data_IF_627115399701
#
_entry.id   IF_627115399701
#
_cell.length_a   1.000
_cell.length_b   1.000
_cell.length_c   1.000
_cell.angle_alpha   90.00
_cell.angle_beta   90.00
_cell.angle_gamma   90.00
#
_symmetry.space_group_name_H-M   'P 1'
#
loop_
_entity.id
_entity.type
_entity.pdbx_description
1 polymer ?
#
# COMPACT_ATOMS: atom_id res chain seq x y z
N UNK A 1 10.55 21.28 46.73
CA UNK A 1 11.39 22.12 47.38
C UNK A 1 10.34 23.60 46.78
N UNK A 2 10.07 24.25 47.54
CA UNK A 2 9.84 25.81 47.05
C UNK A 2 10.55 26.78 46.95
N UNK A 3 11.31 27.20 46.27
CA UNK A 3 12.53 28.52 46.66
C UNK A 3 11.26 29.55 47.05
N UNK A 4 12.09 30.02 47.77
CA UNK A 4 11.97 31.39 48.58
C UNK A 4 12.07 32.42 47.08
N UNK A 5 11.35 33.37 46.85
CA UNK A 5 11.51 34.67 46.12
C UNK A 5 12.00 35.64 47.32
N UNK A 6 13.38 36.02 47.14
CA UNK A 6 13.90 37.44 47.60
C UNK A 6 13.29 38.55 46.76
N UNK A 7 12.68 39.42 47.91
CA UNK A 7 12.72 40.81 47.51
C UNK A 7 13.40 41.39 46.90
N UNK A 8 13.42 42.12 46.06
CA UNK A 8 13.83 43.36 45.62
C UNK A 8 14.91 44.47 46.36
N UNK A 9 14.30 44.46 47.80
CA UNK A 9 15.02 45.02 48.67
C UNK A 9 16.04 44.35 49.36
N UNK A 10 16.05 43.15 49.27
CA UNK A 10 17.37 42.09 49.55
C UNK A 10 18.28 41.66 48.45
N UNK A 11 17.93 41.76 47.30
CA UNK A 11 18.77 41.88 46.17
C UNK A 11 19.68 43.11 46.35
N UNK A 12 19.02 44.20 46.36
CA UNK A 12 19.59 45.64 46.26
C UNK A 12 20.68 45.50 47.57
N UNK A 13 20.06 45.16 48.78
CA UNK A 13 21.23 44.92 49.41
C UNK A 13 22.21 43.72 49.49
N UNK A 14 22.22 42.84 48.77
CA UNK A 14 23.30 41.98 49.34
C UNK A 14 24.11 42.17 47.82
N UNK A 15 23.80 43.04 46.75
CA UNK A 15 24.42 43.42 45.52
C UNK A 15 25.50 44.53 45.96
N UNK A 16 25.09 45.14 47.36
CA UNK A 16 25.74 46.63 47.58
C UNK A 16 27.03 46.11 48.52
N UNK A 17 27.39 44.83 48.93
CA UNK A 17 27.78 44.46 50.52
C UNK A 17 28.52 43.37 50.23
N UNK A 18 28.41 42.82 49.00
CA UNK A 18 29.50 41.35 48.78
C UNK A 18 29.76 41.28 47.53
N UNK A 19 31.48 41.64 46.99
CA UNK A 19 31.97 41.60 45.88
C UNK A 19 31.73 39.34 45.92
N UNK A 20 30.59 38.85 45.88
CA UNK A 20 30.41 37.60 45.75
C UNK A 20 30.25 37.00 44.30
N UNK A 21 31.15 35.96 44.26
CA UNK A 21 30.54 34.85 43.09
C UNK A 21 29.29 34.70 43.39
N UNK A 22 28.99 34.31 44.03
CA UNK A 22 27.38 33.35 44.64
C UNK A 22 26.42 34.39 43.19
N UNK A 23 26.74 36.13 43.22
CA UNK A 23 25.96 36.60 42.08
C UNK A 23 25.81 36.37 40.73
N UNK A 24 26.87 35.65 40.36
CA UNK A 24 27.14 34.75 38.90
C UNK A 24 26.25 34.36 38.51
N UNK A 25 26.31 32.83 39.87
CA UNK A 25 25.64 31.83 39.91
C UNK A 25 24.12 32.05 39.95
N UNK A 26 23.83 32.90 40.56
CA UNK A 26 22.17 33.71 41.05
C UNK A 26 21.71 33.98 39.50
N UNK A 27 22.54 35.11 38.70
CA UNK A 27 22.00 35.34 37.71
C UNK A 27 21.98 34.56 36.49
N UNK A 28 23.14 33.54 36.45
CA UNK A 28 22.92 32.50 35.15
C UNK A 28 22.11 32.06 35.50
N UNK A 29 20.87 31.52 36.55
CA UNK A 29 19.71 29.91 37.43
C UNK A 29 19.36 31.25 36.57
N UNK A 30 18.59 32.93 36.96
CA UNK A 30 18.11 33.59 36.60
C UNK A 30 17.62 33.94 35.36
N UNK A 31 18.81 33.80 34.35
CA UNK A 31 18.75 33.70 33.10
C UNK A 31 18.74 32.44 32.58
N UNK A 32 18.96 31.59 33.11
CA UNK A 32 18.59 30.17 32.56
C UNK A 32 16.83 29.16 32.97
N UNK A 33 16.73 30.07 34.02
CA UNK A 33 15.40 30.30 34.34
C UNK A 33 14.56 31.16 33.43
N UNK A 34 14.78 31.80 32.96
CA UNK A 34 13.99 32.64 31.98
C UNK A 34 13.90 32.12 30.40
N UNK A 35 15.25 31.75 30.21
CA UNK A 35 15.24 31.23 28.78
C UNK A 35 14.46 29.61 29.17
N UNK A 36 13.70 28.94 30.15
CA UNK A 36 12.79 28.09 30.21
C UNK A 36 13.57 26.51 30.78
N UNK A 37 14.95 26.70 30.94
CA UNK A 37 15.68 25.87 31.14
C UNK A 37 15.36 25.68 32.94
N UNK A 38 14.88 24.09 33.17
CA UNK A 38 14.51 23.49 33.92
C UNK A 38 16.19 23.28 35.29
N UNK A 39 16.96 23.52 34.67
CA UNK A 39 18.29 23.11 34.96
C UNK A 39 19.40 23.60 34.06
N UNK A 40 20.35 24.30 34.53
CA UNK A 40 21.60 24.92 33.44
C UNK A 40 22.53 23.82 32.52
N UNK A 41 22.09 22.41 32.97
CA UNK A 41 22.85 21.38 32.78
C UNK A 41 22.50 21.08 31.28
N UNK A 42 21.25 21.23 31.00
CA UNK A 42 20.93 21.46 29.46
C UNK A 42 21.27 22.54 28.36
N UNK A 43 22.17 23.23 28.62
CA UNK A 43 22.80 24.27 28.11
C UNK A 43 24.07 23.38 27.05
N UNK A 44 23.86 23.79 26.01
CA UNK A 44 25.00 23.24 25.58
C UNK A 44 26.03 24.00 25.78
N UNK A 45 27.55 23.95 25.34
CA UNK A 45 28.78 24.40 26.04
C UNK A 45 28.68 25.55 25.78
N UNK A 46 28.25 25.61 24.16
CA UNK A 46 28.28 27.08 23.33
C UNK A 46 27.34 27.59 23.73
N UNK A 47 26.29 27.65 24.46
CA UNK A 47 25.34 28.36 25.07
C UNK A 47 25.94 29.03 26.46
N UNK A 48 26.36 28.04 27.11
CA UNK A 48 26.92 28.39 28.42
C UNK A 48 28.29 29.56 28.40
N UNK A 49 29.23 29.62 27.55
CA UNK A 49 30.19 30.56 26.69
C UNK A 49 29.33 31.73 26.42
N UNK A 50 28.39 32.14 25.94
CA UNK A 50 27.73 32.97 25.35
C UNK A 50 26.70 33.80 26.94
N UNK A 51 26.11 33.17 27.58
CA UNK A 51 25.63 33.78 28.87
C UNK A 51 26.54 34.28 29.13
N UNK A 52 27.99 32.95 29.75
CA UNK A 52 29.23 33.23 30.42
C UNK A 52 29.77 35.10 30.05
N UNK A 53 29.98 35.36 29.02
CA UNK A 53 30.46 36.49 28.03
C UNK A 53 29.38 37.82 28.66
N UNK A 54 28.09 37.82 28.33
CA UNK A 54 27.06 38.55 28.52
C UNK A 54 27.21 38.89 29.92
N UNK A 55 27.59 38.02 30.58
CA UNK A 55 27.38 37.96 32.49
C UNK A 55 28.42 39.31 32.46
N UNK A 56 29.55 39.02 32.22
CA UNK A 56 30.86 39.58 32.13
C UNK A 56 30.98 41.12 31.75
N UNK A 57 29.87 41.15 30.40
CA UNK A 57 29.62 43.05 29.67
C UNK A 57 28.97 43.81 31.37
N UNK A 58 28.17 42.58 31.43
CA UNK A 58 27.08 43.22 32.66
C UNK A 58 27.51 43.98 33.55
N UNK A 59 28.54 42.86 34.15
CA UNK A 59 29.48 42.92 35.07
C UNK A 59 30.16 44.39 35.19
N UNK A 60 30.98 44.55 33.96
CA UNK A 60 31.99 45.53 33.95
C UNK A 60 31.14 46.80 33.72
N UNK A 61 30.05 46.89 33.02
CA UNK A 61 28.83 47.58 32.76
C UNK A 61 28.78 48.18 34.16
N UNK A 62 28.47 47.99 35.20
CA UNK A 62 27.77 47.79 36.33
C UNK A 62 29.39 48.17 37.35
N UNK A 63 30.51 48.39 36.92
CA UNK A 63 31.49 48.67 37.87
C UNK A 63 31.63 50.43 37.26
N UNK A 64 31.24 50.42 35.78
CA UNK A 64 31.77 52.28 35.04
C UNK A 64 30.86 52.59 36.09
N UNK A 65 29.25 52.03 36.37
CA UNK A 65 27.91 53.16 36.55
C UNK A 65 28.68 53.14 38.33
N UNK A 66 28.75 52.18 38.61
CA UNK A 66 29.19 52.82 40.33
C UNK A 66 30.41 53.41 40.12
N UNK A 67 31.40 53.85 39.42
CA UNK A 67 32.11 54.88 39.53
C UNK A 67 31.99 56.56 39.50
N UNK A 68 30.62 56.66 38.71
CA UNK A 68 30.31 58.11 38.72
C UNK A 68 28.93 58.21 38.59
N UNK A 69 29.24 58.71 39.93
CA UNK A 69 28.56 59.21 40.92
C UNK A 69 27.51 60.64 40.48
N UNK A 70 27.58 61.27 39.34
CA UNK A 70 27.30 62.59 38.76
C UNK A 70 26.71 62.38 37.62
N UNK A 71 25.79 60.85 37.00
CA UNK A 71 25.02 60.50 36.23
C UNK A 71 23.90 59.54 36.25
N UNK A 72 23.37 59.03 37.56
CA UNK A 72 22.56 57.71 37.98
C UNK A 72 21.77 57.66 37.23
N UNK A 73 20.93 58.56 36.39
CA UNK A 73 19.73 58.50 35.72
C UNK A 73 19.91 57.92 34.13
N UNK A 74 21.02 58.85 33.81
CA UNK A 74 21.43 58.23 32.37
C UNK A 74 21.75 57.08 32.40
N UNK A 75 22.39 56.45 33.42
CA UNK A 75 23.17 55.25 33.44
C UNK A 75 22.15 54.04 33.31
N UNK A 76 20.87 54.47 34.02
CA UNK A 76 19.92 53.38 35.13
C UNK A 76 19.05 53.41 33.51
N UNK A 77 18.57 54.13 32.83
CA UNK A 77 18.10 54.01 31.06
C UNK A 77 18.38 53.27 30.40
N UNK A 78 20.28 53.85 30.10
CA UNK A 78 20.84 52.66 29.26
C UNK A 78 20.92 51.23 29.84
N UNK A 79 20.72 50.77 31.12
CA UNK A 79 21.14 49.81 31.86
C UNK A 79 19.36 48.92 31.41
N UNK A 80 18.18 49.91 31.58
CA UNK A 80 17.14 49.43 31.13
C UNK A 80 16.97 48.89 29.48
N UNK A 81 17.96 49.76 28.65
CA UNK A 81 17.19 49.64 27.89
C UNK A 81 18.39 48.42 26.87
N UNK A 82 19.49 47.96 27.49
CA UNK A 82 20.29 46.78 27.24
C UNK A 82 19.32 45.78 27.97
N UNK A 83 18.70 45.39 29.10
CA UNK A 83 18.38 44.36 29.70
C UNK A 83 16.78 43.75 28.68
N UNK A 84 15.94 45.26 28.53
CA UNK A 84 15.24 44.89 27.36
C UNK A 84 15.60 44.22 25.69
N UNK A 85 16.53 44.84 25.34
CA UNK A 85 17.29 44.05 24.01
C UNK A 85 17.48 42.48 24.34
N UNK A 86 18.14 42.02 25.10
CA UNK A 86 18.64 41.15 26.00
C UNK A 86 17.64 40.58 25.97
N UNK A 87 16.48 40.58 26.81
CA UNK A 87 15.28 39.73 26.99
C UNK A 87 14.98 39.34 25.51
N UNK A 88 14.35 40.50 24.43
CA UNK A 88 13.95 40.36 23.45
C UNK A 88 14.81 39.46 22.68
N UNK A 89 15.91 39.31 22.50
CA UNK A 89 16.97 38.14 22.19
C UNK A 89 16.83 36.91 22.65
N UNK A 90 16.82 36.79 23.74
CA UNK A 90 16.87 35.39 24.21
C UNK A 90 15.13 34.60 24.12
N UNK A 91 13.78 35.63 24.62
CA UNK A 91 12.79 35.07 23.47
C UNK A 91 12.45 34.84 22.06
N UNK A 92 13.69 35.36 21.09
CA UNK A 92 13.85 35.19 19.83
C UNK A 92 14.68 33.73 19.72
N UNK A 93 15.41 33.55 20.00
CA UNK A 93 16.28 32.30 20.40
C UNK A 93 15.54 31.19 21.18
N UNK A 94 14.78 31.06 22.43
CA UNK A 94 13.91 30.35 22.18
C UNK A 94 12.76 30.21 21.45
N UNK A 95 12.33 30.79 21.05
CA UNK A 95 11.41 30.36 19.77
C UNK A 95 11.67 30.40 18.94
N UNK A 96 13.05 30.80 18.09
CA UNK A 96 14.07 29.62 16.90
C UNK A 96 14.30 28.18 17.12
N UNK A 97 14.29 28.02 18.71
CA UNK A 97 14.66 26.35 19.19
C UNK A 97 13.48 25.63 19.20
N UNK A 98 12.14 26.55 19.52
CA UNK A 98 11.17 25.28 19.46
C UNK A 98 10.67 25.24 18.06
N UNK A 99 10.80 25.77 17.43
CA UNK A 99 10.57 26.11 15.73
C UNK A 99 11.46 25.00 15.28
N UNK A 100 12.67 24.81 15.52
CA UNK A 100 13.85 23.63 15.23
C UNK A 100 13.05 22.35 15.42
N UNK A 101 12.83 22.44 16.66
CA UNK A 101 12.55 21.13 17.10
C UNK A 101 11.35 20.42 17.36
N UNK A 102 10.12 21.61 16.61
CA UNK A 102 9.00 21.56 15.91
C UNK A 102 9.62 20.46 14.51
N UNK A 103 10.24 21.27 13.92
CA UNK A 103 10.69 20.82 12.19
C UNK A 103 10.85 20.10 12.54
N UNK A 104 12.18 19.19 13.19
CA UNK A 104 12.53 18.15 13.45
C UNK A 104 11.90 16.86 13.95
N UNK A 105 10.78 17.19 14.43
CA UNK A 105 9.11 16.20 14.82
C UNK A 105 8.83 15.86 13.55
N UNK A 106 8.51 16.61 13.06
CA UNK A 106 7.89 16.66 12.07
C UNK A 106 8.61 16.01 10.66
N UNK A 107 9.71 16.26 10.65
CA UNK A 107 10.60 15.60 9.64
C UNK A 107 10.15 14.28 9.92
N UNK A 108 11.04 13.71 11.03
CA UNK A 108 11.00 12.36 11.77
C UNK A 108 9.50 11.24 11.68
N UNK A 109 8.51 12.24 11.74
CA UNK A 109 7.37 11.64 11.17
C UNK A 109 6.83 11.35 9.75
N UNK A 110 7.07 12.29 9.09
CA UNK A 110 7.22 12.10 7.57
C UNK A 110 8.36 11.11 6.99
N UNK A 111 8.64 10.80 7.89
CA UNK A 111 9.52 9.46 7.36
C UNK A 111 9.96 8.35 7.96
N UNK A 112 8.72 8.76 8.91
CA UNK A 112 8.21 7.62 9.77
C UNK A 112 6.89 6.80 8.87
N UNK A 113 5.82 8.05 8.44
CA UNK A 113 5.19 7.58 7.69
C UNK A 113 5.14 7.26 6.33
N UNK A 114 6.58 7.83 5.07
CA UNK A 114 7.12 6.85 4.21
C UNK A 114 7.48 6.03 4.21
N UNK A 115 7.93 5.26 5.43
CA UNK A 115 8.80 3.89 5.74
C UNK A 115 7.51 3.37 6.19
N UNK A 116 6.36 3.54 6.79
CA UNK A 116 5.14 2.87 6.84
C UNK A 116 4.12 2.45 5.60
N UNK A 117 4.16 3.79 4.84
CA UNK A 117 3.66 3.24 3.54
C UNK A 117 4.46 2.69 2.68
N UNK A 118 5.96 2.44 2.34
CA UNK A 118 6.94 1.44 1.87
C UNK A 118 6.79 0.20 2.27
N UNK A 119 6.23 -0.35 3.86
CA UNK A 119 6.20 -1.28 4.36
C UNK A 119 4.75 -1.85 4.36
N UNK A 120 3.63 -0.90 3.56
CA UNK A 120 2.62 -1.78 3.49
C UNK A 120 2.35 -2.08 1.80
N UNK A 121 2.91 -0.99 1.12
CA UNK A 121 2.90 -1.24 -0.22
C UNK A 121 3.61 -2.73 -0.72
N UNK A 122 4.83 -3.09 -0.34
CA UNK A 122 5.25 -4.07 0.09
C UNK A 122 4.69 -5.76 0.98
N UNK A 123 3.84 -5.29 1.88
CA UNK A 123 3.08 -6.58 2.06
C UNK A 123 1.69 -6.89 0.90
N UNK A 124 1.33 -5.38 0.79
CA UNK A 124 0.33 -6.01 -0.31
C UNK A 124 1.02 -6.54 -1.62
N UNK A 125 1.81 -6.21 -2.24
CA UNK A 125 2.86 -6.93 -3.06
C UNK A 125 3.33 -7.98 -3.23
N UNK A 126 3.57 -8.54 -1.66
CA UNK A 126 3.63 -10.12 -1.22
C UNK A 126 2.40 -10.70 -1.44
N UNK A 127 1.28 -10.23 -0.65
CA UNK A 127 -0.07 -10.93 -0.86
C UNK A 127 -0.74 -10.94 -1.67
N UNK A 128 -0.33 -9.99 -3.11
CA UNK A 128 -0.79 -10.45 -4.39
C UNK A 128 -0.35 -11.70 -5.36
N UNK A 129 1.29 -11.95 -4.57
CA UNK A 129 2.22 -12.96 -5.41
C UNK A 129 1.59 -14.08 -4.57
N UNK A 130 0.76 -14.11 -3.38
CA UNK A 130 0.15 -15.51 -2.44
C UNK A 130 -1.10 -16.37 -3.44
N UNK A 131 -1.55 -16.14 -4.61
CA UNK A 131 -2.15 -16.77 -5.68
C UNK A 131 -1.47 -17.36 -6.63
N UNK A 132 -0.31 -17.45 -7.25
CA UNK A 132 0.50 -17.48 -8.01
C UNK A 132 0.36 -19.03 -8.47
N UNK A 133 0.12 -19.84 -8.92
CA UNK A 133 0.22 -21.28 -8.95
C UNK A 133 0.42 -21.35 -10.49
N UNK A 134 2.27 -21.52 -10.89
CA UNK A 134 2.83 -21.75 -11.96
C UNK A 134 1.85 -23.06 -13.05
N UNK A 135 1.41 -23.90 -12.18
CA UNK A 135 0.80 -25.16 -12.87
C UNK A 135 -0.82 -24.00 -13.32
N UNK A 136 -1.04 -23.94 -13.02
CA UNK A 136 -2.29 -22.88 -13.61
C UNK A 136 -2.47 -22.61 -15.08
N UNK A 137 -3.18 -23.24 -16.40
CA UNK A 137 -3.17 -23.05 -17.50
C UNK A 137 -3.64 -21.69 -18.20
N UNK A 138 -4.41 -20.65 -16.86
CA UNK A 138 -4.49 -19.55 -16.96
C UNK A 138 -4.65 -18.15 -15.81
N UNK A 139 -3.80 -17.56 -16.25
CA UNK A 139 -3.84 -16.09 -15.13
C UNK A 139 -4.29 -14.79 -15.43
N UNK A 140 -4.98 -14.10 -14.39
CA UNK A 140 -5.55 -12.94 -14.62
C UNK A 140 -4.25 -11.66 -14.63
N UNK A 141 -3.93 -11.10 -15.66
CA UNK A 141 -2.91 -9.99 -15.64
C UNK A 141 -2.60 -9.07 -14.23
N UNK A 142 -3.85 -8.67 -14.23
CA UNK A 142 -3.97 -7.38 -12.91
C UNK A 142 -3.58 -7.95 -11.27
N UNK A 143 -3.14 -9.77 -11.03
CA UNK A 143 -3.25 -10.56 -10.01
C UNK A 143 -1.50 -10.75 -10.27
N UNK A 144 -1.23 -10.29 -11.79
CA UNK A 144 0.47 -10.61 -11.58
C UNK A 144 1.69 -9.54 -11.69
N UNK A 145 2.81 -9.65 -11.06
CA UNK A 145 3.94 -8.71 -10.96
C UNK A 145 4.50 -8.70 -12.01
N UNK A 146 5.50 -8.01 -12.59
CA UNK A 146 6.51 -7.71 -13.34
C UNK A 146 6.80 -9.25 -14.02
N UNK A 147 7.71 -9.93 -12.84
CA UNK A 147 8.41 -11.20 -12.45
C UNK A 147 7.69 -12.30 -13.84
N UNK A 148 6.73 -12.32 -12.69
CA UNK A 148 5.62 -13.71 -13.04
C UNK A 148 5.19 -13.25 -14.84
N UNK A 149 5.30 -12.06 -15.06
CA UNK A 149 4.46 -12.00 -16.36
C UNK A 149 5.73 -12.32 -17.57
N UNK A 150 6.58 -12.12 -17.28
CA UNK A 150 8.09 -12.42 -17.89
C UNK A 150 8.42 -14.02 -17.64
N UNK A 151 8.30 -14.49 -16.54
CA UNK A 151 8.33 -16.07 -16.39
C UNK A 151 7.13 -16.79 -17.72
N UNK A 152 5.95 -16.42 -17.08
CA UNK A 152 4.54 -16.97 -18.05
C UNK A 152 4.88 -16.73 -19.43
N UNK A 153 5.58 -15.76 -19.95
CA UNK A 153 6.17 -15.15 -21.42
C UNK A 153 7.44 -16.65 -21.85
N UNK A 154 8.36 -16.27 -20.84
CA UNK A 154 9.43 -17.48 -21.20
C UNK A 154 9.05 -19.02 -21.20
N UNK A 155 7.14 -19.22 -20.80
CA UNK A 155 6.86 -20.66 -21.13
C UNK A 155 5.70 -20.55 -21.58
N UNK A 156 5.73 -19.80 -23.38
CA UNK A 156 4.97 -19.98 -24.04
C UNK A 156 3.59 -19.71 -23.64
N UNK A 157 3.24 -18.55 -22.70
CA UNK A 157 1.71 -18.32 -22.17
C UNK A 157 1.10 -17.30 -23.31
N UNK A 158 0.66 -16.68 -23.94
CA UNK A 158 -0.26 -16.20 -24.72
C UNK A 158 -0.93 -14.59 -24.04
N UNK A 159 -0.78 -13.57 -24.12
CA UNK A 159 -1.72 -12.80 -23.45
C UNK A 159 -2.62 -12.53 -24.75
N UNK A 160 -3.65 -12.64 -23.94
CA UNK A 160 -5.67 -12.08 -24.30
C UNK A 160 -6.23 -11.20 -23.72
N UNK A 161 -6.83 -10.24 -24.50
CA UNK A 161 -7.90 -9.57 -23.87
C UNK A 161 -8.95 -9.61 -24.23
N UNK A 162 -10.13 -10.16 -23.14
CA UNK A 162 -11.13 -10.52 -23.37
C UNK A 162 -11.87 -10.63 -22.66
N UNK A 163 -13.57 -10.56 -22.57
CA UNK A 163 -14.83 -10.52 -21.94
C UNK A 163 -14.87 -11.76 -21.26
N UNK A 164 -14.69 -11.81 -20.37
CA UNK A 164 -15.29 -13.78 -19.72
C UNK A 164 -16.66 -14.29 -19.91
N UNK A 165 -17.48 -13.20 -19.79
CA UNK A 165 -19.04 -13.38 -19.51
C UNK A 165 -19.77 -12.60 -20.38
N UNK A 166 -19.16 -11.87 -21.73
CA UNK A 166 -19.48 -11.19 -22.24
C UNK A 166 -20.38 -9.70 -21.64
N UNK A 167 -20.94 -9.44 -20.68
CA UNK A 167 -21.19 -8.69 -19.56
C UNK A 167 -20.68 -7.98 -18.89
N UNK A 168 -19.05 -8.60 -18.82
CA UNK A 168 -17.68 -7.82 -17.68
C UNK A 168 -17.00 -7.27 -18.66
N UNK A 169 -16.50 -6.18 -18.29
CA UNK A 169 -15.79 -5.41 -18.90
C UNK A 169 -14.62 -6.38 -19.73
N UNK A 170 -14.11 -6.06 -20.74
CA UNK A 170 -12.89 -6.85 -20.93
C UNK A 170 -11.40 -6.60 -20.02
N UNK A 171 -10.71 -8.04 -19.91
CA UNK A 171 -9.43 -8.07 -18.85
C UNK A 171 -8.36 -8.54 -19.80
N UNK A 172 -6.91 -8.71 -19.26
CA UNK A 172 -5.95 -9.10 -19.95
C UNK A 172 -5.76 -10.61 -19.18
N UNK A 173 -5.70 -11.60 -20.03
CA UNK A 173 -5.19 -12.98 -19.33
C UNK A 173 -3.94 -13.25 -20.19
N UNK A 174 -3.61 -14.55 -19.18
CA UNK A 174 -1.94 -14.88 -20.12
C UNK A 174 -2.44 -16.58 -19.74
N UNK A 175 -2.50 -16.92 -20.90
CA UNK A 175 -3.13 -18.39 -21.36
C UNK A 175 -2.09 -19.50 -21.95
N UNK A 176 -1.80 -20.64 -21.25
CA UNK A 176 -0.79 -21.75 -21.76
C UNK A 176 -2.07 -22.24 -23.42
N UNK A 177 -1.19 -22.12 -24.43
CA UNK A 177 -1.79 -22.64 -25.75
C UNK A 177 -1.17 -23.85 -25.80
N UNK A 178 -1.76 -24.86 -26.34
CA UNK A 178 -1.07 -25.78 -27.38
C UNK A 178 -1.10 -25.64 -28.77
N UNK A 179 0.00 -26.35 -29.29
CA UNK A 179 0.45 -26.23 -31.06
C UNK A 179 -0.90 -25.76 -31.96
N UNK A 180 -2.02 -26.44 -31.68
CA UNK A 180 -2.93 -26.67 -32.61
C UNK A 180 -4.53 -25.66 -31.85
N UNK A 181 -4.45 -25.54 -30.99
CA UNK A 181 -5.37 -24.18 -30.61
C UNK A 181 -5.34 -23.04 -30.64
N UNK A 182 -6.47 -21.97 -30.59
CA UNK A 182 -6.00 -20.92 -30.48
C UNK A 182 -6.02 -20.63 -29.40
N UNK A 183 -5.14 -18.93 -28.63
CA UNK A 183 -5.72 -18.48 -27.31
C UNK A 183 -7.10 -18.39 -26.98
N UNK A 184 -7.97 -18.15 -27.79
CA UNK A 184 -9.12 -17.79 -27.12
C UNK A 184 -10.19 -18.91 -27.27
N UNK A 185 -9.61 -20.09 -27.60
CA UNK A 185 -10.58 -21.48 -27.41
C UNK A 185 -9.56 -21.92 -26.24
N UNK A 186 -8.19 -22.06 -26.25
CA UNK A 186 -7.70 -22.36 -24.72
C UNK A 186 -8.34 -21.44 -23.47
N UNK A 187 -8.56 -20.16 -23.67
CA UNK A 187 -8.91 -19.66 -22.60
C UNK A 187 -10.54 -19.81 -22.06
N UNK A 188 -11.43 -20.26 -23.22
CA UNK A 188 -12.54 -21.10 -22.78
C UNK A 188 -12.39 -22.77 -22.30
N UNK A 189 -11.72 -22.82 -22.59
CA UNK A 189 -11.98 -24.19 -21.67
C UNK A 189 -11.12 -24.34 -20.56
N UNK A 190 -9.90 -23.30 -20.24
CA UNK A 190 -9.52 -23.23 -18.56
C UNK A 190 -10.76 -22.07 -17.86
N UNK A 191 -11.67 -21.66 -18.68
CA UNK A 191 -12.58 -20.71 -17.60
C UNK A 191 -13.71 -21.85 -17.27
N UNK A 192 -14.24 -22.89 -18.64
CA UNK A 192 -15.05 -23.72 -18.18
C UNK A 192 -14.47 -24.70 -16.76
N UNK A 193 -13.31 -24.99 -16.85
CA UNK A 193 -12.93 -25.81 -16.22
C UNK A 193 -13.07 -25.06 -15.13
N UNK A 194 -12.69 -23.90 -14.75
CA UNK A 194 -12.77 -23.35 -13.27
C UNK A 194 -14.13 -23.03 -12.82
N UNK A 195 -15.03 -22.86 -13.86
CA UNK A 195 -16.32 -22.75 -13.35
C UNK A 195 -16.94 -23.89 -13.02
N UNK A 196 -16.61 -24.80 -13.55
CA UNK A 196 -16.84 -26.69 -13.27
C UNK A 196 -16.62 -26.49 -11.79
N UNK A 197 -14.85 -26.79 -11.47
CA UNK A 197 -14.07 -26.74 -10.33
C UNK A 197 -14.89 -26.56 -9.06
N UNK A 198 -15.71 -25.19 -8.95
CA UNK A 198 -16.61 -24.78 -8.14
C UNK A 198 -18.02 -25.98 -7.43
N UNK A 199 -18.19 -26.78 -8.47
CA UNK A 199 -19.02 -27.68 -8.20
C UNK A 199 -19.05 -29.39 -8.48
N UNK A 200 -17.31 -29.52 -9.42
CA UNK A 200 -17.18 -31.08 -9.14
C UNK A 200 -15.83 -31.05 -9.32
N UNK A 201 -15.31 -32.19 -8.46
CA UNK A 201 -13.85 -32.38 -8.47
C UNK A 201 -13.36 -32.91 -9.46
N UNK A 202 -13.83 -33.66 -10.18
CA UNK A 202 -13.69 -34.39 -11.50
C UNK A 202 -14.10 -33.97 -12.94
N UNK A 203 -13.02 -33.13 -13.09
CA UNK A 203 -13.38 -32.19 -14.50
C UNK A 203 -11.82 -33.15 -15.14
N UNK A 204 -11.90 -33.31 -16.95
CA UNK A 204 -11.14 -33.50 -17.36
C UNK A 204 -11.08 -32.99 -18.70
N UNK A 205 -9.96 -32.15 -18.82
CA UNK A 205 -9.28 -31.91 -19.88
C UNK A 205 -8.57 -32.61 -21.13
N UNK A 206 -9.18 -32.67 -22.53
CA UNK A 206 -8.46 -33.66 -23.51
C UNK A 206 -8.25 -32.54 -24.80
N UNK A 207 -7.20 -32.73 -25.41
CA UNK A 207 -6.31 -32.00 -26.34
C UNK A 207 -6.70 -32.73 -27.67
N UNK A 208 -6.73 -33.74 -27.91
CA UNK A 208 -7.13 -34.74 -28.68
C UNK A 208 -8.32 -35.62 -28.70
N UNK A 209 -9.01 -35.39 -29.78
CA UNK A 209 -10.25 -36.72 -30.11
C UNK A 209 -11.25 -36.29 -29.40
N UNK A 210 -11.26 -36.33 -28.01
CA UNK A 210 -12.38 -36.27 -26.83
C UNK A 210 -13.12 -34.54 -26.87
N UNK A 211 -14.23 -34.59 -26.04
CA UNK A 211 -14.53 -33.27 -26.39
C UNK A 211 -13.32 -31.99 -25.38
N UNK A 212 -13.69 -31.21 -25.42
CA UNK A 212 -12.46 -30.08 -24.89
C UNK A 212 -12.59 -30.21 -23.51
N UNK A 213 -13.76 -30.15 -22.76
CA UNK A 213 -14.05 -30.62 -21.31
C UNK A 213 -15.06 -31.84 -20.96
N UNK A 214 -14.54 -32.97 -19.99
CA UNK A 214 -15.22 -33.63 -19.78
C UNK A 214 -15.77 -33.38 -18.03
N UNK A 215 -16.96 -33.97 -17.77
CA UNK A 215 -17.11 -33.61 -16.19
C UNK A 215 -18.54 -34.75 -16.26
N UNK A 216 -18.43 -34.89 -14.74
CA UNK A 216 -19.76 -35.90 -14.45
C UNK A 216 -19.23 -37.03 -13.31
N UNK A 217 -20.36 -37.72 -13.23
CA UNK A 217 -20.38 -38.98 -12.15
C UNK A 217 -20.57 -39.99 -12.90
N UNK A 218 -20.17 -41.25 -11.97
CA UNK A 218 -20.45 -42.53 -12.71
C UNK A 218 -21.56 -42.64 -13.32
N UNK A 219 -22.59 -42.02 -13.16
CA UNK A 219 -23.66 -42.57 -13.90
C UNK A 219 -24.17 -41.35 -15.18
N UNK A 220 -23.86 -40.22 -14.70
CA UNK A 220 -24.14 -39.16 -16.24
C UNK A 220 -22.56 -38.54 -16.16
N UNK A 221 -22.76 -38.35 -17.82
CA UNK A 221 -21.22 -37.78 -18.36
C UNK A 221 -21.75 -36.59 -19.22
N UNK A 222 -21.22 -35.29 -18.99
CA UNK A 222 -21.20 -34.42 -19.43
C UNK A 222 -20.12 -33.96 -20.75
N UNK A 223 -20.05 -32.70 -21.16
CA UNK A 223 -18.66 -32.57 -22.20
C UNK A 223 -19.53 -31.00 -22.53
N UNK A 224 -18.75 -30.13 -22.74
CA UNK A 224 -18.50 -28.98 -23.64
C UNK A 224 -17.59 -28.82 -24.60
N UNK A 225 -18.08 -28.34 -25.61
CA UNK A 225 -16.98 -28.28 -27.07
C UNK A 225 -17.27 -26.88 -27.21
N UNK A 226 -15.99 -26.28 -27.87
CA UNK A 226 -15.51 -24.93 -27.50
C UNK A 226 -15.98 -24.38 -29.24
N UNK A 227 -16.93 -23.62 -29.54
CA UNK A 227 -16.90 -23.09 -30.68
C UNK A 227 -16.45 -21.85 -31.19
N UNK A 228 -15.39 -21.53 -31.77
CA UNK A 228 -15.18 -20.28 -32.11
C UNK A 228 -15.83 -20.06 -33.53
N UNK A 229 -16.23 -20.63 -34.53
CA UNK A 229 -16.95 -20.00 -35.52
C UNK A 229 -15.89 -20.69 -37.20
N UNK A 230 -14.96 -21.42 -36.77
CA UNK A 230 -14.04 -21.28 -37.99
C UNK A 230 -14.61 -22.65 -38.90
N UNK A 231 -14.89 -23.16 -38.18
CA UNK A 231 -14.86 -24.97 -38.11
C UNK A 231 -16.54 -25.65 -39.04
N UNK A 232 -17.95 -24.64 -38.75
CA UNK A 232 -18.86 -25.02 -39.57
C UNK A 232 -19.10 -25.03 -41.04
N UNK A 233 -17.71 -23.90 -41.05
CA UNK A 233 -17.81 -23.68 -42.82
C UNK A 233 -16.76 -24.55 -43.77
N UNK A 234 -15.85 -25.24 -42.95
CA UNK A 234 -14.83 -25.33 -43.75
C UNK A 234 -15.25 -27.44 -43.47
N UNK A 235 -15.75 -27.72 -42.49
CA UNK A 235 -16.00 -29.04 -42.37
C UNK A 235 -16.99 -29.76 -41.51
N UNK A 236 -18.68 -29.24 -42.67
CA UNK A 236 -19.92 -29.64 -41.71
C UNK A 236 -20.18 -31.11 -41.42
N UNK A 237 -19.78 -31.72 -41.96
CA UNK A 237 -19.52 -33.45 -42.18
C UNK A 237 -18.95 -33.51 -41.16
N UNK A 238 -17.81 -33.40 -41.02
CA UNK A 238 -17.13 -34.17 -39.93
C UNK A 238 -17.63 -33.90 -38.58
N UNK A 239 -17.83 -32.06 -38.35
CA UNK A 239 -18.67 -32.01 -37.46
C UNK A 239 -19.81 -32.59 -36.69
N UNK A 240 -20.73 -32.94 -38.03
CA UNK A 240 -21.84 -33.83 -37.74
C UNK A 240 -21.23 -35.16 -36.88
N UNK A 241 -20.66 -35.72 -37.81
CA UNK A 241 -19.95 -37.11 -37.33
C UNK A 241 -19.47 -36.83 -35.81
N UNK A 242 -19.00 -35.67 -35.81
CA UNK A 242 -18.55 -35.80 -34.02
C UNK A 242 -19.86 -35.49 -33.45
N UNK A 243 -20.30 -34.60 -33.39
CA UNK A 243 -21.47 -34.23 -32.66
C UNK A 243 -22.37 -35.48 -32.23
N UNK A 244 -22.44 -36.40 -33.40
CA UNK A 244 -23.42 -37.56 -33.24
C UNK A 244 -22.41 -38.61 -32.40
N UNK A 245 -21.01 -38.83 -32.49
CA UNK A 245 -20.29 -39.66 -31.55
C UNK A 245 -20.25 -39.23 -29.75
N UNK A 246 -20.57 -37.79 -29.93
CA UNK A 246 -20.55 -37.08 -28.75
C UNK A 246 -21.93 -37.29 -28.27
N UNK A 247 -23.14 -37.38 -28.77
CA UNK A 247 -24.35 -37.86 -28.11
C UNK A 247 -24.74 -39.24 -27.50
N UNK A 248 -24.09 -39.81 -28.70
CA UNK A 248 -23.56 -41.74 -28.25
C UNK A 248 -22.62 -41.83 -26.47
N UNK A 249 -22.25 -40.90 -26.47
CA UNK A 249 -20.92 -41.12 -25.50
C UNK A 249 -21.27 -40.25 -24.02
N UNK A 250 -22.11 -39.33 -24.25
CA UNK A 250 -22.24 -37.99 -23.04
C UNK A 250 -23.95 -37.78 -22.64
N UNK A 251 -24.60 -37.94 -21.70
CA UNK A 251 -25.75 -37.92 -20.84
C UNK A 251 -26.38 -36.12 -21.34
N UNK A 252 -25.68 -35.31 -21.74
CA UNK A 252 -25.86 -34.30 -22.65
C UNK A 252 -24.46 -33.36 -23.18
N UNK A 253 -24.81 -32.77 -24.27
CA UNK A 253 -23.22 -32.63 -24.71
C UNK A 253 -24.03 -30.69 -24.95
N UNK A 254 -23.14 -30.10 -24.07
CA UNK A 254 -22.81 -28.29 -24.18
C UNK A 254 -22.05 -28.15 -25.28
N UNK A 255 -22.86 -27.07 -26.12
CA UNK A 255 -21.87 -26.28 -27.23
C UNK A 255 -21.61 -25.21 -26.91
N UNK A 256 -20.29 -24.62 -26.41
CA UNK A 256 -20.04 -23.32 -26.30
C UNK A 256 -19.62 -22.21 -27.08
N UNK A 257 -20.62 -21.79 -27.98
CA UNK A 257 -20.24 -20.83 -28.56
C UNK A 257 -19.68 -19.32 -28.17
N UNK A 258 -18.30 -18.39 -28.79
CA UNK A 258 -17.66 -17.43 -28.65
C UNK A 258 -18.54 -17.14 -29.04
N UNK A 259 -19.25 -16.63 -30.17
CA UNK A 259 -20.34 -15.56 -30.68
C UNK A 259 -21.61 -15.95 -30.91
N UNK A 260 -22.49 -15.01 -30.14
CA UNK A 260 -23.65 -15.17 -29.88
C UNK A 260 -24.66 -15.39 -31.39
N UNK A 261 -24.29 -15.33 -32.32
CA UNK A 261 -24.74 -15.08 -33.62
C UNK A 261 -24.79 -16.42 -34.25
N UNK A 262 -23.67 -17.41 -33.67
CA UNK A 262 -23.48 -18.85 -33.99
C UNK A 262 -24.51 -19.36 -33.22
N UNK A 263 -25.37 -19.18 -32.22
CA UNK A 263 -26.23 -19.71 -31.54
C UNK A 263 -27.11 -20.50 -32.17
N UNK A 264 -27.67 -20.00 -33.45
CA UNK A 264 -28.95 -20.90 -34.24
C UNK A 264 -27.73 -21.74 -34.79
N UNK A 265 -26.82 -21.55 -35.77
CA UNK A 265 -26.66 -22.77 -35.98
C UNK A 265 -25.72 -23.96 -35.69
N UNK A 266 -25.61 -23.92 -34.37
CA UNK A 266 -25.07 -25.25 -33.83
C UNK A 266 -26.54 -25.99 -32.64
N UNK A 267 -27.17 -24.95 -32.73
CA UNK A 267 -28.15 -25.34 -31.56
C UNK A 267 -29.00 -26.82 -32.02
N UNK A 268 -28.42 -27.65 -33.54
CA UNK A 268 -29.04 -28.62 -33.94
C UNK A 268 -27.89 -29.38 -33.03
N UNK A 269 -26.68 -29.41 -32.30
CA UNK A 269 -26.01 -30.53 -32.30
C UNK A 269 -25.89 -30.42 -30.60
N UNK A 270 -25.91 -29.38 -30.09
CA UNK A 270 -26.23 -29.91 -28.61
C UNK A 270 -27.26 -28.68 -27.56
N UNK A 271 -27.00 -28.61 -26.67
CA UNK A 271 -27.78 -27.19 -25.96
C UNK A 271 -26.71 -26.15 -26.15
N UNK A 272 -26.82 -25.25 -26.25
CA UNK A 272 -25.69 -24.35 -26.80
C UNK A 272 -25.90 -22.87 -25.39
N UNK A 273 -24.41 -22.90 -25.08
CA UNK A 273 -24.29 -22.20 -24.48
C UNK A 273 -23.22 -20.92 -24.69
N UNK A 274 -23.67 -19.79 -24.35
CA UNK A 274 -23.01 -18.69 -24.47
C UNK A 274 -22.14 -17.90 -23.56
N UNK A 275 -21.41 -16.82 -23.63
CA UNK A 275 -20.77 -15.91 -22.21
C UNK A 275 -21.49 -16.06 -21.77
N UNK A 276 -22.68 -15.53 -21.33
CA UNK A 276 -23.31 -14.34 -20.47
C UNK A 276 -24.49 -15.51 -19.96
N UNK A 277 -24.60 -16.82 -20.52
CA UNK A 277 -25.43 -17.95 -19.69
C UNK A 277 -25.00 -19.32 -19.33
N UNK A 278 -23.45 -18.93 -19.53
CA UNK A 278 -22.43 -20.03 -19.11
C UNK A 278 -22.55 -20.38 -17.47
N UNK A 279 -22.56 -19.31 -16.69
CA UNK A 279 -22.45 -19.58 -14.93
C UNK A 279 -24.07 -19.97 -14.61
N UNK A 280 -24.95 -19.24 -15.17
CA UNK A 280 -26.16 -19.99 -15.47
C UNK A 280 -26.69 -21.12 -15.56
N UNK A 281 -26.47 -21.71 -16.19
CA UNK A 281 -26.29 -23.15 -16.88
C UNK A 281 -25.56 -24.23 -15.75
N UNK A 282 -24.30 -23.72 -15.65
CA UNK A 282 -23.62 -24.73 -14.62
C UNK A 282 -24.14 -24.42 -13.17
N UNK A 283 -24.42 -23.28 -13.00
CA UNK A 283 -25.35 -23.12 -11.74
C UNK A 283 -26.49 -24.12 -11.52
N UNK A 284 -27.15 -24.18 -12.76
CA UNK A 284 -28.94 -25.05 -13.12
C UNK A 284 -28.57 -26.74 -12.79
N UNK A 285 -27.01 -27.01 -13.74
CA UNK A 285 -26.94 -28.57 -13.41
C UNK A 285 -26.42 -28.70 -11.94
N UNK A 286 -25.56 -27.92 -11.27
CA UNK A 286 -25.79 -28.49 -9.76
C UNK A 286 -26.85 -27.91 -8.55
N UNK A 287 -27.70 -27.57 -9.48
CA UNK A 287 -29.18 -27.00 -8.25
C UNK A 287 -29.71 -28.53 -7.61
N UNK A 288 -29.60 -28.23 -6.62
CA UNK A 288 -29.76 -29.49 -5.60
C UNK A 288 -28.86 -30.72 -5.39
N UNK A 289 -27.39 -30.45 -6.06
CA UNK A 289 -25.95 -31.48 -5.44
C UNK A 289 -25.72 -30.40 -4.07
N UNK A 290 -25.55 -31.84 -3.22
CA UNK A 290 -25.12 -31.14 -2.01
C UNK A 290 -23.54 -31.57 -2.08
N UNK A 291 -22.61 -30.84 -2.05
CA UNK A 291 -21.29 -31.59 -2.56
C UNK A 291 -21.11 -32.40 -1.15
N UNK A 292 -20.61 -33.57 -1.23
CA UNK A 292 -20.09 -34.00 -0.21
C UNK A 292 -18.82 -33.90 0.65
N UNK A 293 -18.36 -33.62 1.61
CA UNK A 293 -17.11 -33.08 1.80
C UNK A 293 -16.31 -33.91 1.59
N UNK A 294 -14.93 -33.04 0.93
CA UNK A 294 -13.70 -34.13 0.72
C UNK A 294 -13.58 -34.97 1.96
N UNK A 295 -12.97 -36.23 1.36
CA UNK A 295 -13.29 -37.47 2.60
C UNK A 295 -11.12 -37.09 2.96
#
# INVERSE_FOLDING_TARGET
MKANKLSLEELAYLAKHEKNPIWTELHVQQVAEALGAKQVDFLSDKQKTVIAEECRKLDAFCEVLCSTKKNHVAAEKAAFKITGEFYKACEAQKTAWQNERENARRKKEREAAKAKAEKERQKQATEKAKGYDLKANLHLEKNLNKAQRDELLSRDYKRLKISPFGNSGAAFYWVQTNWHESKEHAFFVYLIESELKKHVDDVHLDSFGSPDVEFGNKHYKYCFEIETGENLKRNAERMKRRFEELKENYSEVFVFVTNKKLKYKYSKFGTVVTRGTLRKIIAALFKGYKRRPPI
#
